data_IF_303498226623
#
_entry.id   IF_303498226623
#
_cell.length_a   1.000
_cell.length_b   1.000
_cell.length_c   1.000
_cell.angle_alpha   90.00
_cell.angle_beta   90.00
_cell.angle_gamma   90.00
#
_symmetry.space_group_name_H-M   'P 1'
#
loop_
_entity.id
_entity.type
_entity.pdbx_description
1 polymer ?
#
# COMPACT_ATOMS: atom_id res chain seq x y z
N UNK A 1 -1.83 -19.41 -9.98
CA UNK A 1 -1.56 -18.78 -8.68
C UNK A 1 -2.49 -17.43 -8.18
N UNK A 2 -3.39 -17.57 -7.65
CA UNK A 2 -4.11 -16.27 -7.30
C UNK A 2 -4.79 -16.53 -5.72
N UNK A 3 -3.99 -16.59 -4.91
CA UNK A 3 -4.74 -16.26 -3.44
C UNK A 3 -5.53 -14.48 -3.40
N UNK A 4 -6.72 -14.90 -4.12
CA UNK A 4 -7.39 -14.24 -4.04
C UNK A 4 -8.16 -14.23 -2.64
N UNK A 5 -8.11 -13.32 -1.37
CA UNK A 5 -8.25 -13.27 0.04
C UNK A 5 -8.58 -12.15 0.57
N UNK A 6 -10.19 -11.91 0.85
CA UNK A 6 -10.63 -10.88 1.90
C UNK A 6 -9.99 -9.42 1.90
N UNK A 7 -11.72 -8.86 1.71
CA UNK A 7 -11.34 -7.11 1.58
C UNK A 7 -10.42 -7.15 2.67
N UNK A 8 -9.15 -7.00 3.10
CA UNK A 8 -8.24 -6.53 3.79
C UNK A 8 -7.56 -5.59 3.77
N UNK A 9 -7.01 -4.24 4.96
CA UNK A 9 -6.34 -3.71 4.50
C UNK A 9 -5.32 -3.10 3.39
N UNK A 10 -4.66 -4.51 3.39
CA UNK A 10 -3.25 -4.83 2.83
C UNK A 10 -3.62 -4.85 1.38
N UNK A 11 -4.53 -5.51 1.08
CA UNK A 11 -5.40 -5.69 -0.71
C UNK A 11 -5.60 -4.22 -0.99
N UNK A 12 -6.57 -3.24 -0.16
CA UNK A 12 -7.26 -2.31 -0.48
C UNK A 12 -5.79 -0.96 -0.42
N UNK A 13 -4.72 -1.32 0.10
CA UNK A 13 -3.72 -0.34 0.14
C UNK A 13 -3.08 -0.35 -1.19
N UNK A 14 -2.54 -1.48 -1.32
CA UNK A 14 -2.15 -2.28 -2.57
C UNK A 14 -3.24 -1.46 -3.74
N UNK A 15 -4.30 -1.61 -3.61
CA UNK A 15 -4.87 -1.18 -5.02
C UNK A 15 -5.31 0.15 -4.83
N UNK A 16 -4.83 0.80 -3.86
CA UNK A 16 -5.09 2.46 -3.60
C UNK A 16 -4.11 2.92 -4.40
N UNK A 17 -2.49 2.22 -3.96
CA UNK A 17 -1.39 2.38 -4.43
C UNK A 17 -1.59 2.31 -6.27
N UNK A 18 -1.92 1.65 -6.41
CA UNK A 18 -1.77 0.72 -8.10
C UNK A 18 -2.67 1.78 -9.31
N UNK A 19 -3.84 2.62 -8.64
CA UNK A 19 -4.58 3.54 -9.03
C UNK A 19 -4.47 4.86 -9.19
N UNK A 20 -3.52 5.17 -8.27
CA UNK A 20 -2.60 6.41 -7.97
C UNK A 20 -1.52 6.29 -8.64
N UNK A 21 -0.80 5.50 -9.22
CA UNK A 21 0.77 4.97 -9.56
C UNK A 21 1.75 5.83 -8.97
N UNK A 22 1.57 6.14 -8.05
CA UNK A 22 2.22 6.95 -6.95
C UNK A 22 2.67 6.70 -5.20
N UNK A 23 3.67 6.93 -4.81
CA UNK A 23 3.96 6.74 -3.73
C UNK A 23 3.25 7.67 -2.95
N UNK A 24 2.61 7.64 -2.01
CA UNK A 24 1.93 7.92 -0.90
C UNK A 24 2.01 8.23 0.65
N UNK A 25 1.59 8.74 1.29
CA UNK A 25 1.30 8.88 2.77
C UNK A 25 0.74 7.56 3.05
N UNK A 26 0.98 7.16 4.52
CA UNK A 26 0.19 6.51 5.16
C UNK A 26 -1.81 6.96 5.36
N UNK A 27 -1.35 7.46 5.86
CA UNK A 27 -2.52 8.55 6.32
C UNK A 27 -3.56 9.09 4.92
N UNK A 28 -3.03 9.02 3.98
CA UNK A 28 -3.94 9.31 2.52
C UNK A 28 -4.36 8.56 2.21
N UNK A 29 -3.23 7.12 2.11
CA UNK A 29 -3.57 5.44 1.56
C UNK A 29 -5.08 5.30 2.78
N UNK A 30 -4.92 5.60 3.70
CA UNK A 30 -5.78 5.20 4.81
C UNK A 30 -7.45 5.65 4.33
N UNK A 31 -7.30 7.56 4.02
CA UNK A 31 -8.43 7.93 3.79
C UNK A 31 -9.12 7.46 2.29
N UNK A 32 -8.42 6.85 1.35
CA UNK A 32 -9.02 6.30 0.32
C UNK A 32 -9.23 5.12 1.01
N UNK A 33 -8.77 4.09 1.48
CA UNK A 33 -9.49 2.73 2.07
C UNK A 33 -10.92 3.12 2.73
N UNK A 34 -10.81 4.31 3.35
CA UNK A 34 -11.97 4.90 4.33
C UNK A 34 -13.29 5.23 3.02
N UNK A 35 -13.02 5.63 1.84
CA UNK A 35 -13.92 5.82 1.11
C UNK A 35 -14.84 4.40 0.45
N UNK A 36 -14.05 3.16 0.73
CA UNK A 36 -14.17 1.99 -0.20
C UNK A 36 -14.85 1.12 0.64
N UNK A 37 -14.57 1.55 2.22
CA UNK A 37 -14.50 0.68 3.01
C UNK A 37 -14.70 1.57 4.50
N UNK A 38 -15.97 1.65 5.05
CA UNK A 38 -16.00 2.35 6.36
C UNK A 38 -15.54 1.27 7.63
N UNK A 39 -14.73 1.85 8.29
CA UNK A 39 -14.13 1.16 9.64
C UNK A 39 -14.58 2.24 10.51
N UNK A 40 -15.76 0.27 11.69
CA UNK A 40 -15.62 0.74 12.92
C UNK A 40 -15.02 1.02 13.92
N UNK A 41 -13.62 1.04 13.95
CA UNK A 41 -12.84 0.81 14.32
C UNK A 41 -12.06 2.61 15.01
N UNK A 42 -11.81 2.76 16.20
CA UNK A 42 -10.77 4.25 16.61
C UNK A 42 -9.86 4.77 15.63
N UNK A 43 -8.78 3.83 15.11
CA UNK A 43 -7.75 4.57 14.26
C UNK A 43 -7.33 4.06 13.30
N UNK A 44 -7.68 3.36 12.21
CA UNK A 44 -7.66 2.60 11.28
C UNK A 44 -5.78 3.34 10.56
N UNK A 45 -5.56 4.28 10.73
CA UNK A 45 -4.23 4.54 9.99
C UNK A 45 -3.15 3.78 10.53
N UNK A 46 -3.35 3.43 12.05
CA UNK A 46 -2.37 1.94 12.60
C UNK A 46 -2.67 0.99 12.18
N UNK A 47 -3.39 0.25 11.86
CA UNK A 47 -3.98 -0.80 10.89
C UNK A 47 -3.23 -0.43 9.57
N UNK A 48 -3.38 0.03 8.89
CA UNK A 48 -2.88 0.52 7.25
C UNK A 48 -1.17 0.35 7.56
N UNK A 49 -0.76 1.16 8.53
CA UNK A 49 0.67 1.21 8.55
C UNK A 49 1.01 0.01 9.32
N UNK A 50 1.10 -0.46 10.07
CA UNK A 50 1.11 -2.39 11.43
C UNK A 50 0.66 -3.23 9.59
N UNK A 51 0.13 -3.18 9.02
CA UNK A 51 0.31 -4.09 7.41
C UNK A 51 1.28 -3.52 6.70
N UNK A 52 1.50 -2.60 6.02
CA UNK A 52 2.33 -2.28 5.48
C UNK A 52 3.92 -2.64 5.95
N UNK A 53 3.69 -1.90 7.07
CA UNK A 53 5.14 -2.31 7.92
C UNK A 53 5.46 -3.88 8.38
N UNK A 54 4.47 -5.02 8.32
CA UNK A 54 4.63 -6.28 8.56
C UNK A 54 4.75 -7.04 6.95
N UNK A 55 4.57 -6.31 6.23
CA UNK A 55 4.42 -6.60 4.45
C UNK A 55 5.59 -7.57 4.24
N UNK A 56 5.50 -9.07 4.50
CA UNK A 56 6.36 -9.47 4.13
C UNK A 56 6.90 -10.35 2.81
N UNK A 57 6.25 -9.96 1.95
CA UNK A 57 5.79 -9.97 0.06
C UNK A 57 7.04 -8.97 -0.59
N UNK A 58 7.25 -8.09 0.32
CA UNK A 58 8.14 -6.59 -0.18
C UNK A 58 7.30 -5.77 -1.43
N UNK A 59 6.01 -6.27 -1.49
CA UNK A 59 5.08 -5.45 -2.21
C UNK A 59 5.24 -4.01 -1.98
N UNK A 60 5.40 -3.73 -0.61
CA UNK A 60 5.43 -1.96 -0.10
C UNK A 60 7.22 -1.38 0.00
N UNK A 61 7.21 -0.46 -0.66
CA UNK A 61 8.35 0.06 -0.62
C UNK A 61 8.64 1.77 0.47
N UNK A 62 9.23 1.81 1.30
CA UNK A 62 9.30 2.84 1.97
C UNK A 62 10.37 4.36 1.11
N UNK A 63 9.76 5.15 0.23
CA UNK A 63 10.31 6.01 -0.25
C UNK A 63 10.15 7.14 -0.15
N UNK A 64 9.85 7.56 1.19
CA UNK A 64 10.23 8.98 2.28
C UNK A 64 9.96 8.39 3.79
N UNK A 65 9.60 9.97 4.37
CA UNK A 65 9.12 9.97 5.91
C UNK A 65 7.57 9.57 5.59
N UNK A 66 7.22 8.57 6.37
CA UNK A 66 5.56 7.99 6.42
C UNK A 66 5.30 7.73 4.78
N UNK A 67 5.93 8.27 3.70
CA UNK A 67 5.72 7.74 2.26
C UNK A 67 5.97 5.96 2.03
N UNK A 68 5.19 5.84 1.24
CA UNK A 68 4.98 4.22 0.90
C UNK A 68 4.47 4.23 -0.83
N UNK A 69 5.33 3.38 -1.48
CA UNK A 69 4.98 3.03 -2.71
C UNK A 69 5.10 1.39 -2.85
N UNK A 70 4.72 1.08 -4.39
CA UNK A 70 4.60 -0.14 -4.53
C UNK A 70 5.92 -0.70 -4.90
N UNK A 71 7.33 -1.66 -5.19
CA UNK A 71 8.09 -2.33 -5.00
C UNK A 71 8.39 -1.94 -6.54
N UNK A 72 7.41 -2.23 -7.67
CA UNK A 72 6.92 -2.16 -9.03
C UNK A 72 7.14 -0.51 -9.65
N UNK A 73 7.01 0.65 -8.62
CA UNK A 73 7.18 1.66 -9.07
C UNK A 73 8.49 2.21 -9.13
N UNK A 74 9.54 1.18 -8.82
CA UNK A 74 11.09 1.10 -8.72
C UNK A 74 11.53 0.70 -9.66
N UNK A 75 11.00 0.21 -10.57
CA UNK A 75 11.02 -1.18 -11.58
C UNK A 75 11.50 -0.41 -13.23
N UNK A 76 10.52 0.73 -13.23
CA UNK A 76 10.48 1.93 -14.47
C UNK A 76 12.09 2.86 -14.68
N UNK A 77 12.71 2.57 -13.32
CA UNK A 77 14.58 3.20 -13.52
C UNK A 77 15.25 2.58 -13.60
N UNK A 78 15.54 1.31 -14.01
CA UNK A 78 16.91 0.25 -14.38
C UNK A 78 16.66 -0.07 -15.46
N UNK A 79 17.35 -0.07 -16.64
CA UNK A 79 18.00 -0.07 -17.87
C UNK A 79 17.98 -1.62 -17.60
N UNK A 80 17.58 -2.16 -17.95
CA UNK A 80 18.12 -4.01 -18.20
C UNK A 80 19.44 -3.80 -19.02
N UNK A 81 20.66 -4.05 -18.65
CA UNK A 81 21.82 -4.26 -18.62
C UNK A 81 23.07 -4.80 -17.95
N UNK A 82 22.42 -6.49 -17.64
CA UNK A 82 24.30 -7.29 -17.97
C UNK A 82 23.58 -8.19 -18.56
#
# INVERSE_FOLDING_TARGET
MAKKSSKSFYSLAQKVLQESKKPMHYAEITKEILKVKESKGKTPERTVIAVIMRDTHNVFTRQGEGIFGLTSFKESGKPSSI
#
